data_IF_903127099770
#
_entry.id   IF_903127099770
#
_cell.length_a   1.000
_cell.length_b   1.000
_cell.length_c   1.000
_cell.angle_alpha   90.00
_cell.angle_beta   90.00
_cell.angle_gamma   90.00
#
_symmetry.space_group_name_H-M   'P 1'
#
loop_
_entity.id
_entity.type
_entity.pdbx_description
1 polymer ?
#
# COMPACT_ATOMS: atom_id res chain seq x y z
N UNK A 1 51.38 -15.96 35.25
CA UNK A 1 50.37 -15.84 36.29
C UNK A 1 49.90 -14.54 35.75
N UNK A 2 48.51 -14.45 36.13
CA UNK A 2 47.51 -13.34 35.59
C UNK A 2 47.35 -12.78 37.00
N UNK A 3 47.71 -11.46 37.84
CA UNK A 3 46.92 -11.09 39.14
C UNK A 3 45.45 -11.23 39.22
N UNK A 4 44.66 -11.83 39.80
CA UNK A 4 43.02 -11.51 39.94
C UNK A 4 43.13 -10.31 40.37
N UNK A 5 41.96 -9.22 40.41
CA UNK A 5 41.67 -7.75 40.90
C UNK A 5 40.85 -8.51 41.70
N UNK A 6 40.88 -8.27 43.43
CA UNK A 6 39.27 -8.52 44.49
C UNK A 6 38.32 -7.34 44.10
N UNK A 7 37.29 -7.98 43.50
CA UNK A 7 36.14 -7.07 43.41
C UNK A 7 35.65 -6.70 45.02
N UNK A 8 35.35 -5.20 44.92
CA UNK A 8 34.84 -4.77 46.52
C UNK A 8 33.40 -4.76 46.11
N UNK A 9 32.50 -5.48 47.40
CA UNK A 9 31.65 -6.04 47.75
C UNK A 9 30.43 -4.57 47.47
N UNK A 10 29.35 -4.63 46.76
CA UNK A 10 28.40 -3.51 46.52
C UNK A 10 27.80 -3.45 47.70
N UNK A 11 27.73 -4.13 48.96
CA UNK A 11 27.35 -3.96 50.36
C UNK A 11 27.34 -2.67 51.24
N UNK A 12 27.97 -1.72 50.54
CA UNK A 12 28.97 -0.06 51.00
C UNK A 12 28.37 1.05 50.81
N UNK A 13 27.50 0.94 49.66
CA UNK A 13 27.36 1.75 48.86
C UNK A 13 26.32 2.27 49.54
N UNK A 14 25.80 3.47 50.16
CA UNK A 14 24.44 4.28 50.40
C UNK A 14 23.90 4.63 49.25
N UNK A 15 22.71 3.90 49.13
CA UNK A 15 21.89 4.68 47.73
C UNK A 15 21.29 5.48 48.46
N UNK A 16 21.75 6.99 48.17
CA UNK A 16 20.35 8.12 48.26
C UNK A 16 19.81 8.37 46.95
N UNK A 17 18.02 8.08 47.50
CA UNK A 17 17.46 8.78 46.61
C UNK A 17 17.56 9.99 45.93
N UNK A 18 17.86 10.22 44.76
CA UNK A 18 17.93 11.70 43.61
C UNK A 18 16.34 12.48 44.17
N UNK A 19 16.48 13.67 44.53
CA UNK A 19 15.55 14.85 44.82
C UNK A 19 14.92 14.91 43.64
N UNK A 20 13.24 14.79 43.96
CA UNK A 20 12.24 15.07 43.01
C UNK A 20 11.66 15.69 43.35
N UNK A 21 12.36 17.07 43.79
CA UNK A 21 11.55 18.33 44.21
C UNK A 21 11.52 18.79 42.74
N UNK A 22 10.51 19.77 42.28
CA UNK A 22 10.06 20.27 41.00
C UNK A 22 11.18 21.26 40.68
N UNK A 23 11.47 22.03 39.99
CA UNK A 23 12.12 22.84 39.58
C UNK A 23 11.98 24.27 40.76
N UNK A 24 13.36 24.64 41.32
CA UNK A 24 13.07 25.59 42.17
C UNK A 24 12.82 27.14 41.56
N UNK A 25 13.24 27.19 40.16
CA UNK A 25 12.84 27.99 39.00
C UNK A 25 11.57 28.45 38.17
N UNK A 26 11.68 29.44 37.93
CA UNK A 26 10.08 29.30 36.95
C UNK A 26 10.51 28.98 35.81
N UNK A 27 9.05 27.79 35.35
CA UNK A 27 9.19 27.02 34.11
C UNK A 27 9.00 27.78 33.45
N UNK A 28 9.41 27.41 32.17
CA UNK A 28 9.42 28.30 30.29
C UNK A 28 8.51 28.49 30.41
N UNK A 29 7.45 27.13 30.61
CA UNK A 29 5.97 27.36 30.95
C UNK A 29 5.34 29.20 31.52
N UNK A 30 5.66 28.63 32.90
CA UNK A 30 5.37 30.25 33.39
C UNK A 30 5.90 31.55 33.02
N UNK A 31 7.02 31.33 32.25
CA UNK A 31 7.82 32.55 31.76
C UNK A 31 6.70 32.95 30.30
N UNK A 32 6.72 31.97 29.49
CA UNK A 32 5.97 32.33 28.54
C UNK A 32 4.62 32.68 28.87
N UNK A 33 3.63 32.38 29.86
CA UNK A 33 2.72 33.46 30.05
C UNK A 33 2.64 34.07 30.86
N UNK A 34 3.91 34.56 31.94
CA UNK A 34 3.93 35.89 32.34
C UNK A 34 4.52 36.70 30.90
N UNK A 35 4.83 36.25 29.58
CA UNK A 35 5.07 37.31 28.88
C UNK A 35 4.07 37.46 27.57
N UNK A 36 2.57 36.71 27.68
CA UNK A 36 1.65 36.55 27.30
C UNK A 36 1.66 36.12 25.36
N UNK A 37 3.12 35.40 25.56
CA UNK A 37 4.00 34.60 23.76
C UNK A 37 2.74 33.76 24.05
N UNK A 38 1.35 32.70 24.63
CA UNK A 38 0.47 32.22 23.92
C UNK A 38 -0.76 33.32 23.01
N UNK A 39 -1.28 34.47 23.74
CA UNK A 39 -1.81 35.49 23.24
C UNK A 39 -1.78 35.81 21.81
N UNK A 40 -0.35 35.82 22.02
CA UNK A 40 0.60 36.70 21.03
C UNK A 40 0.14 35.79 19.76
N UNK A 41 1.03 34.75 20.14
CA UNK A 41 0.51 33.20 19.14
C UNK A 41 -0.73 32.88 18.30
N UNK A 42 -1.88 32.95 19.11
CA UNK A 42 -3.19 33.16 18.90
C UNK A 42 -3.39 34.18 18.29
N UNK A 43 -3.43 35.64 18.68
CA UNK A 43 -3.22 36.79 17.81
C UNK A 43 -2.98 36.30 16.07
N UNK A 44 -2.02 36.04 16.29
CA UNK A 44 -0.95 35.53 14.91
C UNK A 44 -1.59 34.83 14.10
N UNK A 45 -1.84 33.71 14.57
CA UNK A 45 -2.89 32.28 13.88
C UNK A 45 -4.53 32.92 13.19
N UNK A 46 -4.92 33.83 14.01
CA UNK A 46 -6.32 34.51 14.02
C UNK A 46 -5.96 35.67 12.43
N UNK A 47 -4.89 36.50 12.59
CA UNK A 47 -4.47 37.36 11.78
C UNK A 47 -4.31 36.49 10.40
N UNK A 48 -3.14 35.64 10.37
CA UNK A 48 -2.50 34.69 9.09
C UNK A 48 -3.92 33.67 8.24
N UNK A 49 -5.14 33.80 9.11
CA UNK A 49 -6.64 33.27 8.83
C UNK A 49 -7.25 33.94 7.89
N UNK A 50 -7.27 35.50 8.58
CA UNK A 50 -8.09 36.34 7.68
C UNK A 50 -7.23 36.80 6.60
N UNK A 51 -6.29 37.14 6.55
CA UNK A 51 -5.64 37.50 5.29
C UNK A 51 -4.78 36.49 4.11
N UNK A 52 -5.76 34.89 4.39
CA UNK A 52 -5.50 34.30 3.82
C UNK A 52 -6.88 34.57 2.47
N UNK A 53 -6.49 34.95 0.89
CA UNK A 53 -7.22 34.63 -0.13
C UNK A 53 -7.02 33.21 -0.23
N UNK A 54 -7.73 32.34 -1.01
CA UNK A 54 -7.67 31.09 -1.18
C UNK A 54 -6.44 30.81 -2.22
N UNK A 55 -5.24 30.82 -2.31
CA UNK A 55 -4.03 30.65 -2.55
C UNK A 55 -3.70 28.86 -2.02
N UNK A 56 -4.07 27.68 -2.32
CA UNK A 56 -4.46 26.39 -1.18
C UNK A 56 -2.52 25.85 -1.37
N UNK A 57 -2.01 26.25 0.16
CA UNK A 57 -1.07 26.08 0.70
C UNK A 57 -1.03 25.80 2.00
N UNK A 58 -1.37 24.40 2.46
CA UNK A 58 -2.15 24.86 3.88
C UNK A 58 -0.82 24.25 4.89
N UNK A 59 -0.66 24.74 6.06
CA UNK A 59 -0.19 24.41 6.92
C UNK A 59 -1.25 24.30 8.41
N UNK A 60 -1.20 23.61 9.20
CA UNK A 60 -1.82 23.07 10.26
C UNK A 60 -0.47 23.33 11.40
N UNK A 61 -1.05 23.61 12.64
CA UNK A 61 -2.17 23.61 13.81
C UNK A 61 -2.29 24.24 14.93
N UNK A 62 -3.50 24.05 15.62
CA UNK A 62 -3.57 24.38 16.98
C UNK A 62 -4.45 23.17 17.50
N UNK A 63 -3.67 23.18 18.74
CA UNK A 63 -4.11 21.44 19.51
C UNK A 63 -5.00 21.69 20.06
N UNK A 64 -5.84 20.18 20.07
CA UNK A 64 -5.70 19.73 21.85
C UNK A 64 -5.87 17.90 21.77
N UNK A 65 -4.74 17.42 22.04
CA UNK A 65 -4.73 15.90 22.50
C UNK A 65 -5.86 14.58 22.70
N UNK A 66 -5.78 14.35 21.64
CA UNK A 66 -5.82 12.98 21.51
C UNK A 66 -4.73 12.37 20.50
N UNK A 67 -3.89 11.23 21.85
CA UNK A 67 -2.92 10.49 21.18
C UNK A 67 -3.24 10.04 19.77
N UNK A 68 -2.67 10.58 18.30
CA UNK A 68 -2.38 9.94 17.01
C UNK A 68 -1.57 10.89 16.71
N UNK A 69 -0.24 10.09 15.97
CA UNK A 69 0.54 10.01 15.03
C UNK A 69 0.28 10.72 13.48
N UNK A 70 -1.05 12.19 13.91
CA UNK A 70 -0.83 12.29 12.35
C UNK A 70 0.03 13.49 11.72
N UNK A 71 1.25 12.34 11.30
CA UNK A 71 1.75 12.06 9.88
C UNK A 71 1.02 13.90 8.86
N UNK A 72 1.44 14.66 8.57
CA UNK A 72 1.30 15.57 7.86
C UNK A 72 0.63 15.00 6.36
N UNK A 73 -0.65 14.70 6.28
CA UNK A 73 -0.80 13.76 4.97
C UNK A 73 -0.64 14.48 3.77
N UNK A 74 -0.24 14.24 2.77
CA UNK A 74 -0.46 14.44 1.30
C UNK A 74 -1.71 14.91 1.04
N UNK A 75 -2.24 15.86 0.33
CA UNK A 75 -3.28 15.97 0.13
C UNK A 75 -3.89 14.75 -0.77
N UNK A 76 -5.07 14.65 -0.54
CA UNK A 76 -6.11 12.96 -0.89
C UNK A 76 -6.08 12.76 -2.39
N UNK A 77 -6.41 13.48 -3.22
CA UNK A 77 -5.97 13.11 -4.46
C UNK A 77 -4.56 12.72 -4.85
N UNK A 78 -3.25 13.33 -4.16
CA UNK A 78 -1.80 13.00 -4.30
C UNK A 78 -1.61 11.64 -3.48
N UNK A 79 -1.86 11.46 -2.52
CA UNK A 79 -2.34 10.13 -1.84
C UNK A 79 -2.73 8.91 -2.82
N UNK A 80 -3.60 9.34 -3.45
CA UNK A 80 -4.71 8.43 -4.59
C UNK A 80 -3.64 8.14 -5.73
N UNK A 81 -3.19 9.35 -6.25
CA UNK A 81 -2.16 9.04 -7.66
C UNK A 81 -1.12 8.41 -7.22
N UNK A 82 -0.04 8.93 -6.26
CA UNK A 82 1.19 7.97 -5.79
C UNK A 82 1.10 6.47 -5.37
N UNK A 83 -0.27 5.54 -4.66
CA UNK A 83 -1.05 4.52 -4.64
C UNK A 83 -1.04 4.16 -5.48
N UNK A 84 -1.99 4.98 -6.65
CA UNK A 84 -1.83 4.12 -7.76
C UNK A 84 -0.46 3.97 -8.80
N UNK A 85 -0.39 4.89 -8.85
CA UNK A 85 1.40 4.82 -9.59
C UNK A 85 2.48 3.55 -8.99
N UNK A 86 2.35 3.34 -7.25
CA UNK A 86 2.97 2.17 -7.16
C UNK A 86 2.99 1.19 -7.46
N UNK A 87 1.61 0.85 -7.01
CA UNK A 87 0.79 -0.13 -7.74
C UNK A 87 0.83 -0.71 -9.18
N UNK A 88 0.83 0.36 -9.87
CA UNK A 88 1.02 0.23 -11.53
C UNK A 88 2.09 -0.23 -11.85
N UNK A 89 3.05 0.36 -11.37
CA UNK A 89 4.58 -0.03 -11.45
C UNK A 89 4.77 -1.23 -11.15
N UNK A 90 4.58 -1.33 -9.70
CA UNK A 90 4.64 -2.72 -9.80
C UNK A 90 3.92 -4.12 -10.08
N UNK A 91 2.83 -3.82 -10.88
CA UNK A 91 2.16 -5.12 -11.59
C UNK A 91 2.38 -4.65 -13.11
N UNK A 92 2.54 -3.52 -13.44
CA UNK A 92 3.50 -3.14 -14.62
C UNK A 92 4.61 -4.17 -14.64
N UNK A 93 5.60 -4.07 -13.37
CA UNK A 93 6.83 -5.28 -13.42
C UNK A 93 6.63 -6.32 -13.50
N UNK A 94 5.57 -6.52 -12.90
CA UNK A 94 5.19 -8.49 -13.01
C UNK A 94 5.24 -9.12 -14.37
N UNK A 95 4.24 -7.96 -14.88
CA UNK A 95 4.17 -8.23 -16.19
C UNK A 95 4.85 -8.08 -17.00
N UNK A 96 5.94 -7.37 -17.08
CA UNK A 96 7.09 -7.35 -17.84
C UNK A 96 8.43 -8.16 -17.73
N UNK A 97 8.10 -9.01 -17.04
CA UNK A 97 8.84 -9.89 -15.90
C UNK A 97 8.10 -11.15 -16.69
N UNK A 98 7.22 -11.42 -16.32
CA UNK A 98 6.48 -12.69 -17.02
C UNK A 98 6.09 -12.49 -18.48
N UNK A 99 6.52 -11.40 -19.24
CA UNK A 99 6.58 -11.34 -20.58
C UNK A 99 7.68 -11.72 -20.99
N UNK A 100 8.19 -11.29 -20.32
CA UNK A 100 10.00 -11.79 -20.56
C UNK A 100 10.19 -13.15 -20.53
N UNK A 101 10.03 -13.85 -19.36
CA UNK A 101 9.63 -15.30 -19.61
C UNK A 101 9.66 -16.02 -20.37
N UNK A 102 7.82 -16.08 -20.66
CA UNK A 102 6.92 -16.96 -21.48
C UNK A 102 7.91 -16.52 -23.12
N UNK A 103 8.39 -15.24 -23.13
CA UNK A 103 9.28 -15.14 -24.92
C UNK A 103 10.20 -16.39 -24.81
N UNK A 104 10.89 -15.78 -23.34
CA UNK A 104 12.49 -16.63 -23.38
C UNK A 104 11.70 -18.05 -23.48
N UNK A 105 10.70 -18.58 -22.93
CA UNK A 105 10.30 -20.19 -22.70
C UNK A 105 10.06 -20.67 -24.01
N UNK A 106 8.97 -20.18 -24.84
CA UNK A 106 8.79 -20.09 -25.93
C UNK A 106 9.11 -19.56 -27.33
N UNK A 107 9.85 -18.61 -27.48
CA UNK A 107 10.37 -17.90 -29.03
C UNK A 107 11.35 -19.06 -29.59
N UNK A 108 11.44 -19.03 -30.56
CA UNK A 108 12.30 -19.66 -31.28
C UNK A 108 13.44 -18.50 -32.25
N UNK A 109 12.68 -17.82 -32.18
CA UNK A 109 13.70 -16.67 -33.14
C UNK A 109 14.00 -15.21 -32.30
N UNK A 110 14.50 -15.29 -31.22
CA UNK A 110 14.73 -14.07 -30.29
C UNK A 110 13.90 -13.40 -29.95
N UNK A 111 14.09 -12.53 -29.01
CA UNK A 111 12.92 -11.66 -28.02
C UNK A 111 13.30 -10.26 -28.73
N UNK A 112 12.24 -9.66 -29.43
CA UNK A 112 11.71 -8.46 -29.94
C UNK A 112 11.79 -7.39 -29.35
N UNK A 113 12.68 -6.67 -28.53
CA UNK A 113 13.18 -5.89 -27.15
C UNK A 113 11.96 -4.67 -27.55
N UNK A 114 11.62 -3.97 -29.03
CA UNK A 114 10.80 -2.78 -29.04
C UNK A 114 9.20 -3.20 -29.14
N UNK A 115 8.70 -4.42 -29.18
CA UNK A 115 7.76 -4.93 -28.60
C UNK A 115 7.39 -5.19 -27.07
N UNK A 116 8.04 -5.47 -26.45
CA UNK A 116 8.34 -5.97 -25.28
C UNK A 116 7.83 -4.17 -24.71
N UNK A 117 8.36 -3.94 -24.88
CA UNK A 117 8.82 -2.26 -24.43
C UNK A 117 6.70 -1.53 -24.55
N UNK A 118 6.60 -1.63 -25.94
CA UNK A 118 5.07 -1.14 -25.93
C UNK A 118 4.07 -1.88 -25.43
N UNK A 119 4.03 -3.47 -25.52
CA UNK A 119 3.61 -4.00 -24.24
C UNK A 119 3.42 -3.80 -22.87
N UNK A 120 5.03 -3.13 -22.28
CA UNK A 120 4.91 -2.60 -20.93
C UNK A 120 4.58 -1.60 -20.80
N UNK A 121 4.37 -0.55 -21.71
CA UNK A 121 3.96 0.85 -21.59
C UNK A 121 2.63 1.12 -21.65
N UNK A 122 2.03 -0.21 -22.85
CA UNK A 122 0.34 -0.33 -22.63
C UNK A 122 -0.19 -0.77 -21.44
N UNK A 123 0.32 -2.10 -20.71
CA UNK A 123 0.27 -2.57 -19.42
C UNK A 123 0.29 -2.06 -18.05
N UNK A 124 1.46 -0.74 -18.30
CA UNK A 124 1.20 0.41 -17.43
C UNK A 124 -0.22 1.52 -17.15
N UNK A 125 -0.18 1.66 -18.48
CA UNK A 125 -1.73 2.81 -18.58
C UNK A 125 -2.59 1.84 -18.31
N UNK A 126 -3.12 0.93 -18.91
CA UNK A 126 -3.96 -0.36 -18.37
C UNK A 126 -4.64 -0.52 -16.78
N UNK A 127 -3.29 -1.06 -16.10
CA UNK A 127 -3.34 -1.02 -14.89
C UNK A 127 -3.17 0.06 -14.15
N UNK A 128 -2.97 0.96 -14.28
CA UNK A 128 -2.87 2.38 -14.12
C UNK A 128 -4.12 2.96 -13.87
N UNK A 129 -4.97 2.99 -14.98
CA UNK A 129 -5.98 3.37 -15.14
C UNK A 129 -7.24 1.98 -14.24
N UNK A 130 -6.83 0.89 -14.12
CA UNK A 130 -7.81 -0.27 -13.74
C UNK A 130 -7.44 0.06 -12.34
N UNK A 131 -6.43 0.32 -11.25
CA UNK A 131 -5.89 0.34 -10.18
C UNK A 131 -6.55 1.33 -9.88
N UNK A 132 -6.75 2.59 -10.64
CA UNK A 132 -7.20 3.91 -10.09
C UNK A 132 -8.70 4.09 -9.91
N UNK A 133 -9.25 3.10 -10.75
CA UNK A 133 -10.83 2.81 -10.65
C UNK A 133 -11.18 1.51 -10.03
N UNK A 134 -10.70 0.59 -9.63
CA UNK A 134 -10.78 -0.18 -8.77
C UNK A 134 -9.97 -0.75 -7.35
N UNK A 135 -9.23 -0.03 -7.48
CA UNK A 135 -8.69 -0.07 -5.81
C UNK A 135 -8.75 0.56 -5.12
N UNK A 136 -8.79 -0.01 -3.54
CA UNK A 136 -9.37 0.41 -2.66
C UNK A 136 -8.66 1.72 -2.32
N UNK A 137 -9.12 3.30 -2.22
CA UNK A 137 -8.31 4.40 -1.39
C UNK A 137 -9.00 4.40 -0.15
N UNK A 138 -8.23 4.77 0.93
CA UNK A 138 -8.68 5.08 1.89
C UNK A 138 -9.17 6.49 2.27
N UNK A 139 -8.87 7.45 1.55
CA UNK A 139 -9.29 8.78 1.27
C UNK A 139 -10.94 9.13 0.64
N UNK A 140 -11.23 7.95 -0.13
CA UNK A 140 -12.96 8.48 -0.62
C UNK A 140 -13.37 6.81 -0.65
N UNK A 141 -14.34 6.40 0.08
CA UNK A 141 -14.97 5.31 0.19
C UNK A 141 -16.83 5.56 -1.04
N UNK A 142 -15.89 6.47 -2.23
CA UNK A 142 -17.10 6.63 -3.61
C UNK A 142 -16.74 5.96 -4.67
N UNK A 143 -16.60 4.65 -4.78
CA UNK A 143 -16.44 3.97 -6.12
C UNK A 143 -17.89 4.16 -7.20
N UNK A 144 -19.01 4.72 -6.17
CA UNK A 144 -19.93 4.81 -7.12
C UNK A 144 -20.94 6.33 -6.66
N UNK A 145 -21.40 7.29 -6.87
CA UNK A 145 -21.64 8.38 -6.52
C UNK A 145 -23.60 7.38 -6.65
N UNK A 146 -23.31 7.09 -4.97
CA UNK A 146 -24.97 6.90 -4.83
C UNK A 146 -25.06 6.02 -4.17
N UNK A 147 -24.15 4.70 -3.58
CA UNK A 147 -24.09 3.60 -3.11
C UNK A 147 -24.21 3.71 -1.78
N UNK A 148 -24.63 2.85 -1.00
CA UNK A 148 -24.07 2.97 0.13
C UNK A 148 -22.75 2.36 1.11
N UNK A 149 -22.04 2.74 1.38
CA UNK A 149 -20.74 2.10 1.77
C UNK A 149 -20.46 0.69 2.12
N UNK A 150 -21.71 0.18 3.11
CA UNK A 150 -21.76 -1.29 3.25
C UNK A 150 -22.08 -2.26 2.04
N UNK A 151 -22.41 -2.36 0.89
CA UNK A 151 -22.98 -2.53 0.01
C UNK A 151 -21.39 -2.54 -0.94
N UNK A 152 -20.88 -1.43 -0.99
CA UNK A 152 -19.41 -1.28 -2.18
C UNK A 152 -18.81 -1.91 -1.82
N UNK A 153 -18.32 -2.43 -0.10
CA UNK A 153 -17.27 -3.34 0.30
C UNK A 153 -17.40 -4.86 -0.49
N UNK A 154 -18.59 -5.55 -0.05
CA UNK A 154 -19.21 -6.77 -0.76
C UNK A 154 -19.14 -7.13 -2.04
N UNK A 155 -19.14 -5.74 -2.55
CA UNK A 155 -19.44 -6.08 -3.91
C UNK A 155 -18.16 -6.09 -4.52
N UNK A 156 -17.46 -5.06 -4.52
CA UNK A 156 -16.12 -5.23 -4.56
C UNK A 156 -15.56 -6.73 -4.64
N UNK A 157 -15.56 -7.39 -3.47
CA UNK A 157 -15.11 -8.16 -2.91
C UNK A 157 -15.87 -9.73 -3.79
N UNK A 158 -17.05 -9.59 -4.04
CA UNK A 158 -17.41 -10.38 -5.34
C UNK A 158 -17.25 -10.20 -6.19
N UNK A 159 -16.92 -8.61 -6.83
CA UNK A 159 -16.32 -8.79 -8.26
C UNK A 159 -14.85 -9.29 -8.33
N UNK A 160 -13.56 -8.98 -7.10
CA UNK A 160 -12.62 -9.89 -7.27
C UNK A 160 -12.52 -11.12 -7.11
N UNK A 161 -13.44 -11.76 -5.95
CA UNK A 161 -13.72 -12.77 -6.29
C UNK A 161 -13.72 -14.09 -7.56
N UNK A 162 -14.97 -13.56 -8.28
CA UNK A 162 -15.26 -13.73 -9.19
C UNK A 162 -14.31 -13.88 -10.41
N UNK A 163 -13.51 -12.29 -10.74
CA UNK A 163 -12.39 -11.97 -11.35
C UNK A 163 -11.21 -13.59 -10.88
N UNK A 164 -11.56 -13.32 -9.91
CA UNK A 164 -9.67 -14.38 -9.34
C UNK A 164 -9.94 -16.05 -9.95
N UNK A 165 -11.15 -16.35 -9.53
CA UNK A 165 -11.67 -17.87 -9.91
C UNK A 165 -11.87 -17.86 -11.47
N UNK A 166 -12.20 -16.91 -12.20
CA UNK A 166 -12.44 -16.79 -14.00
C UNK A 166 -10.82 -16.77 -14.57
N UNK A 167 -10.06 -15.32 -14.07
CA UNK A 167 -8.88 -15.94 -14.67
C UNK A 167 -7.33 -16.63 -14.25
N UNK A 168 -8.24 -17.35 -12.75
CA UNK A 168 -7.07 -18.64 -12.63
C UNK A 168 -7.53 -19.62 -13.42
N UNK A 169 -8.66 -20.17 -13.43
CA UNK A 169 -9.63 -21.14 -14.16
C UNK A 169 -9.00 -20.92 -15.83
N UNK A 170 -9.57 -19.81 -16.15
CA UNK A 170 -9.08 -19.49 -17.73
C UNK A 170 -7.67 -19.35 -17.93
N UNK A 171 -6.36 -19.13 -17.14
CA UNK A 171 -5.15 -18.86 -17.23
C UNK A 171 -4.33 -20.64 -17.08
N UNK A 172 -5.40 -21.39 -16.50
CA UNK A 172 -4.94 -23.09 -16.41
C UNK A 172 -5.22 -23.47 -17.59
N UNK A 173 -6.40 -23.09 -17.93
CA UNK A 173 -6.97 -23.64 -19.29
C UNK A 173 -6.48 -23.27 -20.86
N UNK A 174 -5.63 -21.99 -20.62
CA UNK A 174 -4.95 -21.61 -21.53
C UNK A 174 -3.92 -22.10 -21.81
N UNK A 175 -3.12 -22.37 -20.93
CA UNK A 175 -1.53 -22.85 -20.87
C UNK A 175 -1.60 -24.56 -21.39
N UNK A 176 -2.79 -25.34 -21.15
CA UNK A 176 -3.02 -26.47 -21.38
C UNK A 176 -3.54 -26.50 -22.70
N UNK A 177 -4.11 -25.83 -23.25
CA UNK A 177 -4.99 -26.00 -24.42
C UNK A 177 -4.54 -25.42 -25.61
N UNK A 178 -4.56 -24.24 -25.41
CA UNK A 178 -3.74 -23.46 -26.52
C UNK A 178 -2.19 -23.47 -26.63
N UNK A 179 -2.10 -23.34 -28.22
CA UNK A 179 -0.67 -23.39 -28.68
C UNK A 179 0.06 -22.08 -28.52
N UNK A 180 1.50 -22.05 -28.25
CA UNK A 180 2.46 -21.48 -28.06
C UNK A 180 2.21 -19.90 -27.76
N UNK A 181 1.90 -19.72 -29.32
CA UNK A 181 1.80 -18.56 -29.63
C UNK A 181 0.58 -17.31 -28.83
N UNK A 182 -0.64 -18.38 -28.14
CA UNK A 182 -1.71 -17.60 -27.68
C UNK A 182 -1.28 -17.96 -26.39
N UNK A 183 -0.57 -18.42 -25.76
CA UNK A 183 0.16 -18.17 -24.69
C UNK A 183 0.81 -17.30 -24.06
N UNK A 184 2.07 -16.85 -25.12
CA UNK A 184 2.68 -15.57 -25.29
C UNK A 184 1.94 -14.60 -25.30
N UNK A 185 0.90 -14.27 -25.94
CA UNK A 185 0.18 -12.93 -25.92
C UNK A 185 -0.85 -12.77 -24.66
N UNK A 186 -1.13 -14.29 -24.03
CA UNK A 186 -2.39 -13.92 -22.99
C UNK A 186 -2.30 -14.05 -21.77
N UNK A 187 -1.34 -15.36 -21.60
CA UNK A 187 -0.93 -15.25 -20.57
C UNK A 187 -0.29 -14.42 -19.42
N UNK A 188 0.69 -13.32 -19.39
CA UNK A 188 1.04 -12.50 -18.97
C UNK A 188 -0.01 -11.41 -18.03
N UNK A 189 -0.81 -11.05 -19.23
CA UNK A 189 -2.00 -10.24 -18.45
C UNK A 189 -2.55 -10.14 -17.54
N UNK A 190 -2.84 -12.18 -18.06
CA UNK A 190 -3.94 -12.74 -17.48
C UNK A 190 -3.05 -12.95 -15.83
N UNK A 191 -2.33 -13.52 -15.55
CA UNK A 191 -1.60 -13.89 -14.54
C UNK A 191 -1.79 -12.37 -14.03
N UNK A 192 -0.97 -11.52 -14.33
CA UNK A 192 -1.04 -10.60 -13.54
C UNK A 192 -2.41 -9.88 -13.12
N UNK A 193 -3.39 -9.89 -13.66
CA UNK A 193 -5.14 -9.66 -13.45
C UNK A 193 -5.32 -10.80 -12.15
N UNK A 194 -4.93 -11.94 -12.55
CA UNK A 194 -5.08 -13.11 -11.36
C UNK A 194 -4.44 -12.77 -10.41
N UNK A 195 -3.26 -12.46 -9.98
CA UNK A 195 -2.25 -12.34 -8.83
C UNK A 195 -2.88 -11.46 -8.23
N UNK A 196 -3.57 -9.87 -9.14
CA UNK A 196 -3.96 -8.49 -8.23
C UNK A 196 -5.18 -9.05 -7.58
N UNK A 197 -6.24 -9.46 -8.26
CA UNK A 197 -7.58 -10.27 -7.55
C UNK A 197 -7.25 -11.20 -6.74
N UNK A 198 -6.49 -11.94 -6.68
CA UNK A 198 -5.93 -12.55 -4.92
C UNK A 198 -5.70 -11.70 -4.15
N UNK A 199 -4.45 -11.10 -4.50
CA UNK A 199 -3.78 -9.84 -3.47
C UNK A 199 -5.59 -9.03 -2.38
N UNK A 200 -6.21 -8.25 -3.73
CA UNK A 200 -7.56 -7.79 -2.64
C UNK A 200 -8.54 -8.15 -2.28
N UNK A 201 -8.39 -9.67 -2.19
CA UNK A 201 -9.43 -10.66 -1.53
C UNK A 201 -9.01 -10.60 -0.21
N UNK A 202 -10.07 -10.68 0.75
CA UNK A 202 -10.12 -10.94 2.00
C UNK A 202 -9.54 -12.43 2.10
N UNK A 203 -8.30 -13.06 3.13
CA UNK A 203 -7.81 -14.18 3.50
C UNK A 203 -9.10 -15.30 3.29
N UNK A 204 -9.99 -15.36 4.06
CA UNK A 204 -10.73 -16.48 3.26
C UNK A 204 -10.98 -16.37 2.34
N UNK A 205 -11.75 -15.66 1.26
CA UNK A 205 -12.49 -15.65 -0.22
C UNK A 205 -11.43 -16.17 -0.90
N UNK A 206 -9.89 -15.55 -0.64
CA UNK A 206 -8.56 -15.88 -1.47
C UNK A 206 -8.15 -17.31 -1.32
N UNK A 207 -8.18 -17.80 -0.16
CA UNK A 207 -8.21 -19.19 -0.12
C UNK A 207 -8.86 -19.91 -0.64
N UNK A 208 -10.35 -19.22 -0.42
CA UNK A 208 -11.62 -20.27 -1.60
C UNK A 208 -11.47 -20.13 -2.90
N UNK A 209 -10.94 -18.87 -3.35
CA UNK A 209 -10.85 -18.89 -4.62
C UNK A 209 -9.98 -19.17 -5.14
N UNK A 210 -8.77 -19.73 -4.28
CA UNK A 210 -7.35 -20.69 -4.82
C UNK A 210 -8.29 -21.95 -4.55
N UNK A 211 -8.47 -22.43 -3.59
CA UNK A 211 -8.64 -24.13 -3.69
C UNK A 211 -10.21 -24.43 -5.11
N UNK A 212 -10.66 -23.37 -5.53
CA UNK A 212 -11.48 -23.35 -6.62
C UNK A 212 -10.65 -23.35 -7.79
N UNK A 213 -9.98 -23.13 -7.98
CA UNK A 213 -8.44 -22.89 -9.19
C UNK A 213 -8.19 -24.33 -9.22
N UNK A 214 -7.60 -24.76 -7.90
CA UNK A 214 -7.09 -25.67 -7.62
C UNK A 214 -7.72 -27.05 -8.07
N UNK A 215 -9.06 -27.08 -7.57
CA UNK A 215 -10.09 -28.08 -7.36
C UNK A 215 -10.72 -27.93 -9.13
N UNK A 216 -10.20 -27.45 -10.29
CA UNK A 216 -10.52 -27.53 -11.08
C UNK A 216 -9.54 -27.88 -11.99
N UNK A 217 -8.09 -27.70 -11.52
CA UNK A 217 -6.89 -28.69 -12.31
C UNK A 217 -7.01 -29.57 -11.83
N UNK A 218 -7.49 -30.16 -10.66
CA UNK A 218 -7.63 -31.68 -10.26
C UNK A 218 -8.44 -32.47 -11.42
N UNK A 219 -9.86 -31.71 -11.38
CA UNK A 219 -11.09 -32.07 -12.31
C UNK A 219 -10.46 -32.08 -13.22
N UNK A 220 -9.88 -31.15 -14.14
CA UNK A 220 -9.52 -31.43 -15.94
C UNK A 220 -8.29 -32.55 -15.82
N UNK A 221 -7.71 -33.16 -15.32
CA UNK A 221 -6.80 -33.82 -15.01
C UNK A 221 -5.47 -33.56 -16.00
N UNK A 222 -5.03 -32.16 -15.20
CA UNK A 222 -3.98 -31.42 -15.58
C UNK A 222 -2.53 -31.78 -14.73
N UNK A 223 -2.48 -33.41 -14.98
CA UNK A 223 -1.13 -33.59 -13.53
C UNK A 223 -0.32 -32.75 -14.34
N UNK A 224 0.15 -32.76 -13.07
CA UNK A 224 1.84 -32.25 -12.67
C UNK A 224 2.66 -33.53 -12.68
N UNK A 225 3.32 -33.67 -13.78
CA UNK A 225 4.28 -34.54 -13.72
C UNK A 225 5.87 -34.25 -13.21
#
# INVERSE_FOLDING_TARGET
MARRRRERSPSNVKLKQPDRSGPSEKTLLQLAEERGLFDQAKKREDEIEKEATPVPIPRPAKNEEEDDDEEAGLPPTVERVLETVLWSVSLAMLHFTLDVLVQHQYSVDSIVWPKVWTRFMQALLVFGLLIYALHPHPANHGLVPGLPPRYQSALRQVIFFTASVFAGCYLIHITNAFGYMAVMKQAPPIGCLWVWSVIELDLPWAMLSLSGAGAFLWQKGYSIR
#
